data_IF_193672082464
#
_entry.id   IF_193672082464
#
_cell.length_a   1.000
_cell.length_b   1.000
_cell.length_c   1.000
_cell.angle_alpha   90.00
_cell.angle_beta   90.00
_cell.angle_gamma   90.00
#
_symmetry.space_group_name_H-M   'P 1'
#
loop_
_entity.id
_entity.type
_entity.pdbx_description
1 polymer ?
#
# COMPACT_ATOMS: atom_id res chain seq x y z
N UNK A 1 -19.84 11.64 -2.14
CA UNK A 1 -20.68 10.44 -1.51
C UNK A 1 -20.25 10.13 -0.05
N UNK A 2 -20.91 9.54 1.29
CA UNK A 2 -20.36 9.41 2.20
C UNK A 2 -19.90 7.71 2.19
N UNK A 3 -18.95 7.72 2.34
CA UNK A 3 -18.23 6.20 2.07
C UNK A 3 -19.20 5.04 2.97
N UNK A 4 -18.25 3.88 3.54
CA UNK A 4 -18.68 3.09 3.89
C UNK A 4 -18.02 2.83 5.11
N UNK A 5 -18.13 2.31 6.45
CA UNK A 5 -17.40 2.10 7.76
C UNK A 5 -17.75 0.72 8.38
N UNK A 6 -17.01 0.30 8.77
CA UNK A 6 -17.24 -0.99 9.16
C UNK A 6 -17.12 -2.14 8.48
N UNK A 7 -17.54 -3.40 9.10
CA UNK A 7 -17.17 -4.80 8.17
C UNK A 7 -17.63 -4.68 7.08
N UNK A 8 -17.40 -5.38 6.02
CA UNK A 8 -18.07 -5.54 4.90
C UNK A 8 -18.14 -7.22 4.34
N UNK A 9 -19.50 -7.03 4.34
CA UNK A 9 -19.58 -8.51 4.48
C UNK A 9 -19.39 -9.52 3.10
N UNK A 10 -19.22 -9.23 2.12
CA UNK A 10 -18.86 -9.64 0.97
C UNK A 10 -17.68 -9.08 -0.16
N UNK A 11 -16.61 -9.98 -0.40
CA UNK A 11 -15.44 -9.76 -1.24
C UNK A 11 -16.03 -8.97 -2.42
N UNK A 12 -16.99 -8.99 -3.19
CA UNK A 12 -17.46 -8.07 -4.17
C UNK A 12 -17.88 -6.47 -3.97
N UNK A 13 -18.24 -6.76 -2.85
CA UNK A 13 -18.70 -5.35 -2.05
C UNK A 13 -17.21 -4.86 -2.10
N UNK A 14 -16.85 -5.38 -1.46
CA UNK A 14 -15.07 -5.10 -0.55
C UNK A 14 -14.32 -4.37 -2.40
N UNK A 15 -14.06 -5.01 -2.84
CA UNK A 15 -13.54 -4.72 -4.16
C UNK A 15 -14.58 -3.63 -4.96
N UNK A 16 -15.47 -3.85 -4.98
CA UNK A 16 -15.94 -2.86 -5.43
C UNK A 16 -16.15 -0.90 -5.04
N UNK A 17 -15.96 -1.22 -3.63
CA UNK A 17 -15.35 -0.37 -2.91
C UNK A 17 -14.29 0.38 -3.44
N UNK A 18 -13.42 -0.55 -3.07
CA UNK A 18 -11.98 -0.15 -3.74
C UNK A 18 -11.71 0.59 -5.14
N UNK A 19 -12.51 -0.46 -6.01
CA UNK A 19 -13.12 0.43 -7.72
C UNK A 19 -13.35 1.58 -7.72
N UNK A 20 -14.48 2.29 -6.43
CA UNK A 20 -14.98 3.24 -6.74
C UNK A 20 -14.30 4.83 -5.98
N UNK A 21 -12.46 3.84 -5.77
CA UNK A 21 -11.92 5.08 -4.85
C UNK A 21 -10.68 5.24 -5.85
N UNK A 22 -10.03 6.89 -5.81
CA UNK A 22 -9.01 7.35 -6.64
C UNK A 22 -7.26 6.94 -5.72
N UNK A 23 -7.81 7.34 -4.64
CA UNK A 23 -6.59 6.76 -3.37
C UNK A 23 -6.82 6.30 -2.36
N UNK A 24 -5.65 5.46 -1.48
CA UNK A 24 -5.77 4.90 -0.39
C UNK A 24 -4.94 5.81 0.21
N UNK A 25 -5.42 5.45 1.15
CA UNK A 25 -4.56 6.93 2.92
C UNK A 25 -4.35 5.90 4.16
N UNK A 26 -3.06 5.64 4.26
CA UNK A 26 -2.93 4.89 5.34
C UNK A 26 -2.68 6.17 6.57
N UNK A 27 -2.94 5.82 7.71
CA UNK A 27 -2.29 6.77 9.57
C UNK A 27 -2.52 5.38 10.14
N UNK A 28 -1.94 3.82 9.74
CA UNK A 28 -1.68 3.23 10.97
C UNK A 28 -0.16 3.25 11.97
N UNK A 29 -0.52 2.75 12.86
CA UNK A 29 0.65 2.99 13.83
C UNK A 29 1.66 1.90 13.73
N UNK A 30 0.88 1.22 13.31
CA UNK A 30 1.74 -0.29 12.68
C UNK A 30 0.97 -1.22 11.91
N UNK A 31 2.03 -1.83 10.94
CA UNK A 31 1.60 -2.08 9.44
C UNK A 31 3.15 -2.86 9.00
N UNK A 32 2.75 -4.26 9.17
CA UNK A 32 4.24 -5.59 8.47
C UNK A 32 3.65 -5.11 6.82
N UNK A 33 2.39 -5.28 6.19
CA UNK A 33 2.84 -5.83 4.42
C UNK A 33 1.80 -4.75 4.14
N UNK A 34 0.97 -4.09 4.31
CA UNK A 34 -0.10 -3.47 4.29
C UNK A 34 -0.90 -4.18 2.87
N UNK A 35 -1.56 -5.15 3.59
CA UNK A 35 -2.01 -6.14 2.08
C UNK A 35 -3.25 -5.34 1.57
N UNK A 36 -4.22 -4.80 2.71
CA UNK A 36 -5.21 -3.88 2.62
C UNK A 36 -4.85 -2.35 1.46
N UNK A 37 -3.52 -2.01 2.03
CA UNK A 37 -3.03 -0.83 0.67
C UNK A 37 -2.91 -1.27 -0.60
N UNK A 38 -2.43 -2.72 -0.71
CA UNK A 38 -1.67 -3.39 -1.86
C UNK A 38 -3.32 -3.84 -2.46
N UNK A 39 -4.45 -4.14 -2.02
CA UNK A 39 -5.40 -4.73 -2.90
C UNK A 39 -5.71 -3.42 -3.20
N UNK A 40 -5.89 -2.03 -2.29
CA UNK A 40 -6.51 -0.78 -3.06
C UNK A 40 -5.67 -0.32 -4.32
N UNK A 41 -4.23 -0.20 -4.34
CA UNK A 41 -3.65 0.05 -5.38
C UNK A 41 -3.45 -0.98 -6.72
N UNK A 42 -3.80 -2.53 -6.06
CA UNK A 42 -4.05 -2.83 -7.60
C UNK A 42 -5.29 -2.69 -7.95
N UNK A 43 -6.42 -2.17 -7.18
CA UNK A 43 -7.84 -1.78 -7.92
C UNK A 43 -7.27 -0.24 -8.37
N UNK A 44 -6.52 0.37 -8.61
CA UNK A 44 -6.25 1.54 -9.24
C UNK A 44 -5.87 2.70 -8.23
N UNK A 45 -6.11 2.49 -6.61
CA UNK A 45 -5.75 3.67 -6.00
C UNK A 45 -4.47 4.17 -6.07
N UNK A 46 -4.35 5.68 -5.82
CA UNK A 46 -2.56 5.87 -5.52
C UNK A 46 -2.30 5.96 -4.22
N UNK A 47 -1.39 5.02 -3.54
CA UNK A 47 -0.79 5.20 -2.03
C UNK A 47 -0.78 6.38 -1.37
N UNK A 48 -0.94 6.85 -0.74
CA UNK A 48 -0.96 8.14 0.12
C UNK A 48 -0.17 8.09 1.73
N UNK A 49 0.50 7.09 1.91
CA UNK A 49 1.21 6.42 3.06
C UNK A 49 2.19 6.84 3.90
N UNK A 50 2.38 6.88 5.24
CA UNK A 50 3.74 7.36 5.95
C UNK A 50 5.00 7.39 5.45
N UNK A 51 5.54 8.02 5.47
CA UNK A 51 7.47 7.49 5.31
C UNK A 51 7.84 6.76 6.27
N UNK A 52 7.14 5.47 7.36
CA UNK A 52 7.14 4.89 8.29
C UNK A 52 6.51 3.83 8.01
N UNK A 53 6.89 2.55 8.62
CA UNK A 53 6.28 1.38 9.03
C UNK A 53 7.15 0.65 7.45
N UNK A 54 6.37 -0.16 6.56
CA UNK A 54 7.59 -1.02 5.57
C UNK A 54 7.12 -0.11 4.09
N UNK A 55 6.29 0.81 4.10
CA UNK A 55 6.01 1.55 3.14
C UNK A 55 7.14 2.28 2.36
N UNK A 56 8.20 3.06 3.00
CA UNK A 56 9.73 3.07 2.52
C UNK A 56 10.21 1.84 1.63
N UNK A 57 10.13 1.05 2.28
CA UNK A 57 10.40 -0.29 1.47
C UNK A 57 10.19 -0.58 -0.02
N UNK A 58 8.39 -0.46 -0.24
CA UNK A 58 7.26 -0.57 -0.84
C UNK A 58 7.00 0.05 -1.74
N UNK A 59 7.21 1.46 -1.61
CA UNK A 59 6.74 2.67 -2.52
C UNK A 59 7.24 3.39 -2.89
N UNK A 60 7.64 4.55 -3.65
CA UNK A 60 8.50 5.70 -4.00
C UNK A 60 8.02 6.92 -3.03
N UNK A 61 8.93 7.62 -3.16
CA UNK A 61 8.67 8.98 -2.33
C UNK A 61 7.92 9.15 -2.69
N UNK A 62 7.06 9.57 -3.87
CA UNK A 62 6.13 10.68 -4.02
C UNK A 62 4.43 9.93 -3.73
N UNK A 63 4.29 9.04 -3.16
CA UNK A 63 3.43 8.32 -2.29
C UNK A 63 3.62 8.25 -0.79
N UNK A 64 4.46 9.09 -0.25
CA UNK A 64 4.99 9.24 1.34
C UNK A 64 4.88 10.58 1.34
N UNK A 65 4.24 10.94 2.60
CA UNK A 65 4.04 12.20 3.58
C UNK A 65 4.98 11.97 4.52
N UNK A 66 5.41 13.06 5.07
CA UNK A 66 6.49 13.02 6.24
C UNK A 66 5.34 12.79 7.50
N UNK A 67 5.94 11.56 8.24
CA UNK A 67 5.11 11.41 9.86
C UNK A 67 5.81 12.07 10.53
N UNK A 68 4.85 12.21 11.11
CA UNK A 68 5.09 13.20 12.81
C UNK A 68 4.27 12.38 14.10
N UNK A 69 4.56 12.80 15.02
CA UNK A 69 4.11 12.07 16.55
C UNK A 69 2.73 12.95 16.71
N UNK A 70 2.49 14.48 15.90
CA UNK A 70 1.15 14.89 16.06
C UNK A 70 -0.01 14.80 14.81
N UNK A 71 -0.85 14.11 15.24
CA UNK A 71 -2.07 14.13 14.29
C UNK A 71 -1.94 15.20 13.95
N UNK A 72 -2.06 17.16 14.06
CA UNK A 72 -2.26 17.69 13.29
C UNK A 72 -1.43 17.98 12.59
N UNK A 73 0.07 17.57 12.44
CA UNK A 73 1.19 17.95 11.54
C UNK A 73 1.25 16.44 10.36
N UNK A 74 0.41 15.31 10.99
CA UNK A 74 0.64 14.04 10.19
C UNK A 74 -1.04 14.84 8.99
N UNK A 75 -2.14 15.20 9.03
CA UNK A 75 -3.39 15.78 8.75
C UNK A 75 -2.54 16.76 8.09
N UNK A 76 -1.36 17.84 8.25
CA UNK A 76 -1.25 18.94 7.14
C UNK A 76 -0.14 18.34 6.22
N UNK A 77 0.55 17.63 6.46
CA UNK A 77 1.54 16.80 5.56
C UNK A 77 0.68 16.10 4.64
N UNK A 78 -0.53 15.43 4.99
CA UNK A 78 -1.11 14.25 3.89
C UNK A 78 -2.04 15.42 3.18
N UNK A 79 -2.77 16.75 3.50
CA UNK A 79 -3.13 17.69 2.91
C UNK A 79 -2.47 18.28 1.92
N UNK A 80 -1.46 18.92 2.38
CA UNK A 80 -0.43 19.44 1.35
C UNK A 80 0.41 18.06 0.31
N UNK A 81 0.31 17.01 0.41
CA UNK A 81 0.33 15.85 -0.38
C UNK A 81 -0.92 15.90 -1.94
N UNK A 82 -2.26 16.17 -0.98
CA UNK A 82 -3.51 15.78 -1.42
C UNK A 82 -3.74 17.00 -2.57
N UNK A 83 -3.03 18.39 -2.13
CA UNK A 83 -3.01 19.36 -2.66
C UNK A 83 -2.29 19.13 -3.76
N UNK A 84 -0.92 19.18 -3.67
CA UNK A 84 0.01 19.05 -4.99
C UNK A 84 -1.08 18.08 -6.34
N UNK A 85 -1.61 16.84 -5.80
CA UNK A 85 -1.87 15.85 -6.67
C UNK A 85 -3.41 16.66 -7.39
N UNK A 86 -3.89 17.09 -6.49
CA UNK A 86 -4.93 17.78 -7.55
C UNK A 86 -4.95 18.89 -7.67
N UNK A 87 -3.84 19.50 -7.90
CA UNK A 87 -3.49 20.99 -8.49
C UNK A 87 -2.47 20.24 -9.89
N UNK A 88 -1.57 19.07 -9.79
CA UNK A 88 -0.56 18.40 -10.94
C UNK A 88 -1.63 17.83 -11.61
N UNK A 89 -2.71 16.83 -11.16
CA UNK A 89 -3.31 15.45 -11.17
C UNK A 89 -2.40 14.56 -10.59
N UNK A 90 -2.99 13.57 -10.03
CA UNK A 90 -2.68 12.12 -9.71
C UNK A 90 -1.63 11.61 -10.05
N UNK A 91 -0.40 11.06 -8.93
CA UNK A 91 0.83 10.27 -9.83
C UNK A 91 0.24 9.09 -10.25
N UNK A 92 1.15 8.20 -11.03
CA UNK A 92 1.28 7.21 -12.04
C UNK A 92 0.61 6.26 -11.11
N UNK A 93 0.05 5.12 -11.16
CA UNK A 93 -0.35 3.92 -10.50
C UNK A 93 1.11 3.41 -10.05
N UNK A 94 1.45 2.90 -9.12
CA UNK A 94 2.87 2.05 -8.63
C UNK A 94 2.42 1.14 -9.48
N UNK A 95 3.59 0.29 -9.92
CA UNK A 95 3.60 -1.24 -10.00
C UNK A 95 3.36 -1.85 -8.89
N UNK A 96 2.88 -2.75 -8.70
CA UNK A 96 2.68 -4.09 -7.56
C UNK A 96 3.61 -5.56 -8.02
N UNK A 97 4.48 -5.86 -9.11
CA UNK A 97 4.33 -6.53 -9.82
C UNK A 97 5.46 -7.29 -8.94
N UNK A 98 6.86 -7.19 -8.08
CA UNK A 98 7.25 -7.34 -7.46
C UNK A 98 6.77 -8.60 -5.88
N UNK A 99 5.35 -7.79 -5.79
CA UNK A 99 4.87 -8.70 -4.99
C UNK A 99 3.51 -9.93 -5.28
N UNK A 100 3.61 -9.99 -6.73
CA UNK A 100 2.95 -11.14 -7.66
C UNK A 100 3.41 -12.29 -7.42
N UNK A 101 2.52 -13.29 -7.12
CA UNK A 101 3.27 -14.99 -6.58
C UNK A 101 3.79 -15.35 -7.99
N UNK A 102 3.69 -14.98 -9.18
CA UNK A 102 4.68 -15.89 -10.36
C UNK A 102 5.88 -15.04 -10.57
N UNK A 103 6.09 -13.62 -9.67
CA UNK A 103 7.82 -12.96 -9.81
C UNK A 103 8.51 -13.59 -8.42
N UNK A 104 7.70 -13.52 -7.36
CA UNK A 104 7.86 -14.55 -5.96
C UNK A 104 8.41 -15.80 -5.99
N UNK A 105 7.88 -17.17 -6.85
CA UNK A 105 7.21 -18.20 -6.77
C UNK A 105 8.81 -18.72 -6.58
N UNK A 106 10.16 -18.32 -8.05
CA UNK A 106 10.86 -18.50 -8.14
C UNK A 106 11.99 -18.43 -7.03
N UNK A 107 11.98 -17.28 -6.89
CA UNK A 107 13.22 -16.84 -5.77
C UNK A 107 12.67 -17.93 -4.58
N UNK A 108 11.61 -18.02 -3.99
CA UNK A 108 10.71 -18.67 -2.72
C UNK A 108 11.12 -20.25 -2.92
N UNK A 109 11.21 -20.99 -3.93
CA UNK A 109 11.46 -22.03 -4.42
C UNK A 109 13.24 -22.30 -4.03
N UNK A 110 13.69 -20.98 -4.82
CA UNK A 110 15.23 -21.10 -5.04
C UNK A 110 15.60 -21.59 -3.37
N UNK A 111 14.83 -20.36 -2.63
CA UNK A 111 15.69 -20.12 -1.37
C UNK A 111 15.14 -21.57 -0.31
N UNK A 112 14.27 -21.84 -0.55
CA UNK A 112 13.54 -23.46 0.32
C UNK A 112 14.51 -24.74 -0.19
N UNK A 113 14.85 -24.85 -1.32
CA UNK A 113 15.39 -25.64 -1.73
C UNK A 113 16.67 -25.92 -1.32
N UNK A 114 17.61 -24.75 -1.10
CA UNK A 114 18.73 -24.22 -0.83
C UNK A 114 18.71 -24.50 0.83
N UNK A 115 17.76 -24.40 1.23
CA UNK A 115 18.00 -24.48 3.04
C UNK A 115 17.83 -26.50 3.26
N UNK A 116 17.02 -27.08 2.44
CA UNK A 116 16.48 -28.55 2.28
C UNK A 116 18.20 -29.08 1.92
N UNK A 117 18.63 -29.02 0.72
CA UNK A 117 20.52 -29.21 0.26
C UNK A 117 20.90 -28.68 1.72
N UNK A 118 20.89 -28.14 2.25
CA UNK A 118 21.71 -28.36 3.64
C UNK A 118 21.63 -28.98 4.63
N UNK A 119 20.55 -29.72 4.83
CA UNK A 119 20.27 -30.56 5.82
C UNK A 119 20.44 -32.07 5.57
N UNK A 120 21.29 -32.45 4.65
CA UNK A 120 21.56 -33.53 4.59
C UNK A 120 22.75 -33.96 5.42
N UNK A 121 23.88 -33.44 6.40
CA UNK A 121 24.95 -34.29 6.71
C UNK A 121 24.71 -34.51 8.47
#
# INVERSE_FOLDING_TARGET
RKGVWGFIETRDRYRALLASCDIVLSTALHDFQGISVLEAVQAGCRPLLPDQLVYPEQFAAEYLYRWHTEPQSNASAMLASLLRWYNNGLPAQPSLAQFEWHELRESYQQAINALLGQGTR
#
